data_IF_450844629620
#
_entry.id   IF_450844629620
#
_cell.length_a   1.000
_cell.length_b   1.000
_cell.length_c   1.000
_cell.angle_alpha   90.00
_cell.angle_beta   90.00
_cell.angle_gamma   90.00
#
_symmetry.space_group_name_H-M   'P 1'
#
loop_
_entity.id
_entity.type
_entity.pdbx_description
1 polymer ?
#
# COMPACT_ATOMS: atom_id res chain seq x y z
N UNK A 1 26.29 5.99 -7.47
CA UNK A 1 26.09 5.44 -5.95
C UNK A 1 24.74 5.84 -5.43
N UNK A 2 24.21 4.13 -5.09
CA UNK A 2 22.68 4.53 -4.55
C UNK A 2 22.56 5.21 -2.93
N UNK A 3 21.70 6.42 -2.62
CA UNK A 3 22.45 6.61 -1.35
C UNK A 3 20.91 7.07 -0.76
N UNK A 4 20.55 6.13 0.55
CA UNK A 4 19.93 6.98 1.33
C UNK A 4 20.23 8.47 1.73
N UNK A 5 19.80 9.56 1.36
CA UNK A 5 20.03 10.89 1.70
C UNK A 5 19.85 11.34 3.40
N UNK A 6 18.52 10.81 3.32
CA UNK A 6 18.05 11.37 4.57
C UNK A 6 16.86 10.13 5.24
N UNK A 7 16.64 10.51 6.65
CA UNK A 7 15.41 10.18 7.13
C UNK A 7 15.06 11.13 8.14
N UNK A 8 13.25 10.98 7.75
CA UNK A 8 13.01 11.76 8.38
C UNK A 8 11.08 11.42 9.17
N UNK A 9 11.15 11.77 10.69
CA UNK A 9 10.07 11.27 11.26
C UNK A 9 8.67 12.33 10.58
N UNK A 10 7.71 11.24 10.35
CA UNK A 10 6.59 11.62 10.17
C UNK A 10 5.53 12.05 11.53
N UNK A 11 5.60 10.83 12.01
CA UNK A 11 4.81 10.91 13.56
C UNK A 11 5.14 9.83 14.26
N UNK A 12 5.46 10.14 15.33
CA UNK A 12 5.87 9.59 16.62
C UNK A 12 5.26 10.03 17.66
N UNK A 13 4.47 8.94 18.72
CA UNK A 13 3.94 10.04 20.28
C UNK A 13 3.66 9.01 20.89
N UNK A 14 4.42 8.79 22.40
CA UNK A 14 4.62 8.41 23.47
C UNK A 14 2.95 7.18 23.82
N UNK A 15 3.22 6.35 23.85
CA UNK A 15 2.20 5.40 24.52
C UNK A 15 1.04 4.85 22.83
N UNK A 16 1.68 5.02 21.80
CA UNK A 16 0.68 5.20 20.35
C UNK A 16 1.80 3.96 19.35
N UNK A 17 0.95 3.12 18.87
CA UNK A 17 1.36 2.89 17.73
C UNK A 17 1.33 3.44 16.42
N UNK A 18 1.88 3.16 15.63
CA UNK A 18 1.76 4.03 14.41
C UNK A 18 2.40 2.98 13.05
N UNK A 19 1.29 2.72 12.29
CA UNK A 19 1.75 1.46 11.40
C UNK A 19 0.95 1.67 10.08
N UNK A 20 1.30 0.90 9.13
CA UNK A 20 0.53 0.20 7.88
C UNK A 20 0.17 1.43 6.49
N UNK A 21 0.87 2.02 6.44
CA UNK A 21 0.87 3.03 5.15
C UNK A 21 0.48 2.29 4.06
N UNK A 22 0.76 1.04 4.17
CA UNK A 22 0.45 -0.09 2.42
C UNK A 22 -1.21 -0.05 2.54
N UNK A 23 -1.70 -0.23 3.91
CA UNK A 23 -3.29 -0.61 3.75
C UNK A 23 -3.99 0.84 3.07
N UNK A 24 -3.38 1.72 3.64
CA UNK A 24 -4.00 3.52 3.41
C UNK A 24 -3.89 4.16 2.27
N UNK A 25 -2.98 3.82 1.32
CA UNK A 25 -2.24 4.71 -0.22
C UNK A 25 -1.23 5.97 0.15
N UNK A 26 -1.16 6.35 -1.06
CA UNK A 26 -0.10 7.76 -1.03
C UNK A 26 -0.48 8.13 -2.00
N UNK A 27 -0.25 9.57 -2.09
CA UNK A 27 -0.90 10.25 -3.03
C UNK A 27 0.31 11.82 -3.60
N UNK A 28 0.24 12.42 -4.81
CA UNK A 28 1.33 13.50 -4.98
C UNK A 28 1.14 14.37 -5.87
N UNK A 29 1.29 15.25 -5.50
CA UNK A 29 0.84 16.50 -6.74
C UNK A 29 2.70 17.63 -6.53
N UNK A 30 3.24 17.09 -7.52
CA UNK A 30 4.71 17.54 -7.07
C UNK A 30 5.26 17.32 -6.04
N UNK A 31 5.67 18.57 -5.18
CA UNK A 31 6.03 18.69 -3.77
C UNK A 31 4.99 18.17 -2.77
N UNK A 32 3.80 18.24 -2.99
CA UNK A 32 2.52 18.13 -2.06
C UNK A 32 2.72 16.55 -2.14
N UNK A 33 2.67 15.76 -1.03
CA UNK A 33 2.45 14.54 -0.76
C UNK A 33 1.25 14.10 0.22
N UNK A 34 0.80 13.44 0.75
CA UNK A 34 -0.42 12.84 1.45
C UNK A 34 -0.50 11.17 1.79
N UNK A 35 0.09 11.02 2.70
CA UNK A 35 -0.17 9.40 3.30
C UNK A 35 -0.72 9.37 4.37
N UNK A 36 -1.62 7.83 4.13
CA UNK A 36 -2.59 7.61 5.37
C UNK A 36 -2.08 6.59 5.97
N UNK A 37 -2.14 6.58 7.54
CA UNK A 37 -1.71 5.46 8.35
C UNK A 37 -2.79 5.13 9.15
N UNK A 38 -2.76 4.12 10.18
CA UNK A 38 -3.27 3.66 11.39
C UNK A 38 -2.63 3.96 12.26
N UNK A 39 -3.16 4.72 13.83
CA UNK A 39 -2.27 5.04 14.98
C UNK A 39 -3.89 4.25 15.74
N UNK A 40 -2.67 4.00 16.86
CA UNK A 40 -3.72 2.81 18.05
C UNK A 40 -2.58 2.76 19.13
N UNK A 41 -3.14 2.68 20.25
CA UNK A 41 -1.80 2.36 21.79
C UNK A 41 -1.02 1.12 21.37
N UNK A 42 -0.10 1.32 21.60
CA UNK A 42 1.16 0.48 21.38
C UNK A 42 1.08 -0.55 22.83
N UNK A 43 1.28 -1.63 22.30
CA UNK A 43 1.42 -2.66 23.26
C UNK A 43 3.22 -3.62 22.98
N UNK A 44 3.69 -3.49 23.82
CA UNK A 44 4.71 -3.87 24.32
C UNK A 44 4.77 -5.72 24.26
N UNK A 45 5.44 -6.37 23.59
CA UNK A 45 4.71 -8.17 23.30
C UNK A 45 6.14 -8.38 24.42
N UNK A 46 5.07 -9.75 24.90
CA UNK A 46 5.58 -10.48 25.50
C UNK A 46 6.85 -11.49 24.54
N UNK A 47 7.57 -12.48 25.70
CA UNK A 47 8.73 -13.41 24.67
C UNK A 47 7.48 -14.21 24.55
N UNK A 48 7.66 -14.34 22.72
CA UNK A 48 6.51 -15.74 22.09
C UNK A 48 5.63 -15.22 21.44
N UNK A 49 5.47 -13.93 21.65
CA UNK A 49 4.06 -13.31 20.86
C UNK A 49 4.70 -12.42 19.70
N UNK A 50 3.91 -13.55 18.51
CA UNK A 50 3.94 -12.97 17.09
C UNK A 50 3.17 -12.16 16.44
N UNK A 51 2.14 -11.25 17.57
CA UNK A 51 1.46 -10.07 16.67
C UNK A 51 2.02 -8.85 16.51
N UNK A 52 1.35 -8.03 15.94
CA UNK A 52 2.33 -6.46 15.84
C UNK A 52 1.88 -5.98 16.74
N UNK A 53 2.70 -5.03 17.87
CA UNK A 53 2.89 -4.18 19.26
C UNK A 53 1.81 -3.51 18.95
N UNK A 54 0.44 -3.33 18.98
CA UNK A 54 -0.86 -2.85 19.24
C UNK A 54 -1.62 -3.27 19.93
N UNK A 55 -1.64 -2.44 20.84
CA UNK A 55 -2.96 -3.54 21.75
C UNK A 55 -4.45 -3.44 20.88
N UNK A 56 -4.54 -4.78 20.63
CA UNK A 56 -6.04 -5.24 19.84
C UNK A 56 -7.28 -4.83 20.75
N UNK A 57 -7.34 -4.09 22.19
CA UNK A 57 -8.81 -4.51 22.47
C UNK A 57 -8.88 -2.48 22.73
N UNK A 58 -7.91 -1.58 22.50
CA UNK A 58 -8.39 -0.64 22.37
C UNK A 58 -8.48 0.06 21.39
N UNK A 59 -9.22 1.03 20.94
CA UNK A 59 -9.17 1.61 19.24
C UNK A 59 -8.31 2.13 18.76
N UNK A 60 -8.30 2.06 17.71
CA UNK A 60 -7.36 2.98 16.82
C UNK A 60 -8.18 3.58 15.58
N UNK A 61 -7.47 4.58 15.26
CA UNK A 61 -7.58 5.81 14.52
C UNK A 61 -7.29 6.03 12.79
N UNK A 62 -7.68 6.45 11.95
CA UNK A 62 -7.33 6.51 10.85
C UNK A 62 -6.65 8.11 10.42
N UNK A 63 -5.43 8.22 10.17
CA UNK A 63 -4.97 9.54 10.24
C UNK A 63 -4.11 9.57 8.78
N UNK A 64 -4.35 11.19 8.57
CA UNK A 64 -2.96 11.37 6.85
C UNK A 64 -1.78 12.04 8.01
N UNK A 65 -0.68 11.98 7.09
CA UNK A 65 0.28 13.00 7.07
C UNK A 65 0.01 13.58 5.87
N UNK A 66 0.72 14.93 5.68
CA UNK A 66 0.64 16.11 4.58
C UNK A 66 2.02 16.78 4.70
N UNK A 67 2.60 17.05 3.20
CA UNK A 67 3.92 17.37 3.25
C UNK A 67 3.65 17.98 2.09
N UNK A 68 4.21 19.70 1.96
CA UNK A 68 4.25 20.29 1.21
C UNK A 68 5.25 21.00 0.67
N UNK A 69 6.58 19.99 0.64
CA UNK A 69 8.28 20.12 0.54
C UNK A 69 8.27 19.39 0.02
N UNK A 70 8.34 18.08 -0.13
CA UNK A 70 8.27 16.65 -0.78
C UNK A 70 8.57 15.75 0.22
N UNK A 71 8.24 15.91 1.63
CA UNK A 71 8.70 14.81 1.92
C UNK A 71 9.85 15.01 3.62
N UNK A 72 10.03 16.41 3.39
CA UNK A 72 11.15 16.76 4.70
C UNK A 72 10.38 17.59 5.95
N UNK A 73 9.19 18.05 6.09
CA UNK A 73 8.29 18.50 7.00
C UNK A 73 6.92 17.52 7.00
N UNK A 74 6.15 17.29 8.07
CA UNK A 74 4.75 16.84 8.13
C UNK A 74 4.18 17.07 8.69
N UNK A 75 2.54 17.46 8.24
CA UNK A 75 1.76 18.17 9.08
C UNK A 75 0.92 16.56 9.14
N UNK A 76 -0.11 15.89 10.55
CA UNK A 76 -0.60 15.33 10.90
C UNK A 76 -2.43 16.06 10.66
N UNK A 77 -3.02 14.96 10.01
CA UNK A 77 -4.83 15.64 9.54
C UNK A 77 -5.29 14.47 10.57
N UNK A 78 -6.36 15.17 10.84
CA UNK A 78 -7.69 13.73 11.57
C UNK A 78 -8.45 13.91 10.45
N UNK A 79 -8.64 13.26 9.33
CA UNK A 79 -9.95 13.59 8.32
C UNK A 79 -11.13 12.46 8.93
N UNK A 80 -12.04 13.35 9.62
CA UNK A 80 -13.45 13.04 10.36
C UNK A 80 -14.55 12.67 8.85
N UNK A 81 -14.34 12.53 7.82
CA UNK A 81 -14.41 11.80 6.80
C UNK A 81 -14.39 10.36 6.59
N UNK A 82 -13.46 10.05 6.97
CA UNK A 82 -12.85 8.40 7.11
C UNK A 82 -12.98 8.15 8.26
N UNK A 83 -13.74 8.13 9.45
CA UNK A 83 -14.32 7.46 10.30
C UNK A 83 -14.69 6.44 9.94
N UNK A 84 -14.41 5.24 10.52
CA UNK A 84 -15.19 3.72 10.50
C UNK A 84 -16.83 3.51 10.65
N UNK A 85 -17.40 2.94 10.41
CA UNK A 85 -18.57 2.41 10.65
C UNK A 85 -18.56 1.71 11.98
N UNK A 86 -19.26 1.61 12.71
CA UNK A 86 -19.79 1.39 13.49
C UNK A 86 -19.71 -0.16 13.90
N UNK A 87 -18.61 -0.55 14.97
CA UNK A 87 -18.48 -2.28 14.81
C UNK A 87 -17.58 -2.95 14.12
N UNK A 88 -16.60 -1.80 13.51
CA UNK A 88 -15.77 -1.84 12.19
C UNK A 88 -14.29 -2.73 13.20
N UNK A 89 -13.62 -3.81 12.69
CA UNK A 89 -12.67 -4.09 13.32
C UNK A 89 -11.23 -3.93 12.03
N UNK A 90 -10.18 -3.17 12.07
CA UNK A 90 -9.37 -3.89 11.21
C UNK A 90 -7.97 -4.62 11.69
N UNK A 91 -7.35 -5.62 11.11
CA UNK A 91 -7.02 -6.40 11.32
C UNK A 91 -6.95 -7.35 13.04
N UNK A 92 -8.59 -7.04 13.39
CA UNK A 92 -8.62 -7.49 15.03
C UNK A 92 -8.71 -6.61 15.72
N UNK A 93 -7.53 -5.19 15.60
CA UNK A 93 -8.24 -3.55 16.41
C UNK A 93 -9.40 -3.32 16.08
N UNK A 94 -10.73 -2.86 17.15
CA UNK A 94 -11.64 -2.10 16.91
C UNK A 94 -11.22 -0.62 16.64
N UNK A 95 -11.84 -0.39 15.69
CA UNK A 95 -11.44 1.32 15.42
C UNK A 95 -12.61 2.13 16.18
N UNK A 96 -12.01 3.58 16.13
CA UNK A 96 -13.23 4.52 16.95
C UNK A 96 -14.75 4.79 16.39
N UNK A 97 -15.61 4.51 17.44
CA UNK A 97 -17.06 4.25 16.50
C UNK A 97 -17.65 6.16 16.21
N UNK A 98 -17.81 6.43 15.36
CA UNK A 98 -18.59 7.65 14.86
C UNK A 98 -19.11 8.02 13.69
N UNK A 99 -18.47 7.12 12.48
CA UNK A 99 -18.39 7.33 11.14
C UNK A 99 -20.01 6.44 11.02
N UNK A 100 -20.24 6.69 9.95
CA UNK A 100 -21.75 6.70 8.82
C UNK A 100 -21.62 5.27 8.76
N UNK A 101 -23.22 4.56 8.65
CA UNK A 101 -23.24 3.36 8.23
C UNK A 101 -22.61 3.50 6.52
N UNK A 102 -22.55 2.01 6.18
CA UNK A 102 -21.96 1.87 4.79
C UNK A 102 -22.88 1.79 3.95
N UNK A 103 -22.97 3.10 2.50
CA UNK A 103 -24.24 3.35 1.65
C UNK A 103 -23.57 2.60 0.25
N UNK A 104 -24.99 2.45 -0.76
CA UNK A 104 -24.46 2.15 -1.62
C UNK A 104 -23.94 3.69 -2.54
N UNK A 105 -22.67 3.65 -3.48
CA UNK A 105 -22.05 4.42 -4.27
C UNK A 105 -22.62 5.46 -5.07
N UNK A 106 -23.45 6.64 -5.40
CA UNK A 106 -24.12 6.99 -6.25
C UNK A 106 -23.66 7.16 -7.51
N UNK A 107 -22.43 6.85 -7.54
CA UNK A 107 -21.32 6.92 -9.01
C UNK A 107 -20.89 8.64 -9.23
N UNK A 108 -20.83 8.78 -10.92
CA UNK A 108 -20.54 10.38 -10.89
C UNK A 108 -19.05 10.64 -10.65
N UNK A 109 -18.29 9.89 -9.85
CA UNK A 109 -17.20 10.25 -9.39
C UNK A 109 -16.05 10.67 -10.61
N UNK A 110 -15.41 12.06 -11.09
CA UNK A 110 -14.62 12.08 -11.80
C UNK A 110 -13.15 11.51 -11.39
N UNK A 111 -12.75 10.40 -11.76
CA UNK A 111 -11.43 9.96 -11.32
C UNK A 111 -10.17 10.40 -12.17
N UNK A 112 -10.39 11.31 -13.58
CA UNK A 112 -9.28 12.24 -13.56
C UNK A 112 -9.25 13.58 -12.98
N UNK A 113 -9.88 13.48 -12.18
CA UNK A 113 -9.98 15.10 -11.41
C UNK A 113 -8.50 15.03 -11.11
N UNK A 114 -7.87 16.49 -11.15
CA UNK A 114 -6.28 16.28 -10.19
C UNK A 114 -6.04 16.61 -9.06
N UNK A 115 -7.25 16.79 -8.07
CA UNK A 115 -7.07 16.68 -6.92
C UNK A 115 -7.82 15.50 -6.26
N UNK A 116 -8.24 14.23 -7.42
CA UNK A 116 -8.81 13.22 -7.12
C UNK A 116 -7.99 12.01 -5.69
N UNK A 117 -8.80 11.35 -4.99
CA UNK A 117 -8.30 10.39 -4.21
C UNK A 117 -9.20 9.68 -3.62
N UNK A 118 -8.49 7.97 -4.01
CA UNK A 118 -9.41 6.99 -3.68
C UNK A 118 -8.81 6.03 -2.07
N UNK A 119 -9.50 5.64 -1.20
CA UNK A 119 -8.84 5.29 -0.22
C UNK A 119 -9.79 3.82 0.10
N UNK A 120 -9.69 2.66 0.34
CA UNK A 120 -10.13 1.55 0.34
C UNK A 120 -9.83 0.96 2.29
N UNK A 121 -11.01 0.32 2.79
CA UNK A 121 -10.61 -0.26 3.58
C UNK A 121 -11.27 -1.60 3.78
N UNK A 122 -10.68 -2.34 4.86
CA UNK A 122 -11.04 -3.30 4.96
C UNK A 122 -11.81 -3.66 6.54
N UNK A 123 -13.29 -3.74 6.75
CA UNK A 123 -13.82 -3.87 8.29
C UNK A 123 -12.93 -5.40 9.13
N UNK A 124 -12.50 -6.69 8.06
CA UNK A 124 -12.18 -7.90 8.58
C UNK A 124 -11.08 -8.06 7.58
N UNK A 125 -10.06 -9.18 8.09
CA UNK A 125 -9.09 -9.73 6.91
C UNK A 125 -9.35 -10.74 5.84
N UNK A 126 -10.63 -11.92 6.53
CA UNK A 126 -11.09 -13.12 6.34
C UNK A 126 -12.35 -13.02 5.75
N UNK A 127 -13.35 -12.66 6.15
CA UNK A 127 -14.88 -12.48 5.93
C UNK A 127 -15.54 -11.36 5.73
N UNK A 128 -14.87 -9.91 5.69
CA UNK A 128 -15.26 -8.88 6.22
C UNK A 128 -15.60 -7.98 5.25
N UNK A 129 -16.95 -7.37 4.82
CA UNK A 129 -17.67 -6.16 4.17
C UNK A 129 -16.18 -5.52 3.74
N UNK A 130 -15.92 -5.12 2.59
CA UNK A 130 -14.75 -3.23 2.69
C UNK A 130 -15.83 -2.51 1.98
N UNK A 131 -14.79 -1.74 2.29
CA UNK A 131 -15.49 -0.03 1.65
C UNK A 131 -14.84 0.86 1.22
N UNK A 132 -15.17 2.17 0.94
CA UNK A 132 -13.92 3.10 0.08
C UNK A 132 -15.01 4.25 0.51
N UNK A 133 -13.26 5.37 0.27
CA UNK A 133 -13.80 6.77 0.28
C UNK A 133 -13.27 7.47 -0.71
N UNK A 134 -13.70 8.68 -1.26
CA UNK A 134 -13.59 9.46 -2.67
C UNK A 134 -13.39 11.02 -1.96
N UNK A 135 -12.20 11.54 -2.30
CA UNK A 135 -12.09 12.98 -2.12
C UNK A 135 -11.79 13.47 -3.34
N UNK A 136 -12.33 14.82 -3.91
CA UNK A 136 -12.03 15.41 -5.14
C UNK A 136 -11.32 17.06 -4.68
N UNK A 137 -10.29 16.94 -3.68
CA UNK A 137 -9.97 18.22 -2.82
C UNK A 137 -8.53 17.71 -2.00
N UNK A 138 -7.98 16.77 -2.57
CA UNK A 138 -6.77 16.39 -1.95
C UNK A 138 -7.03 15.74 -0.45
N UNK A 139 -7.84 14.99 -0.31
CA UNK A 139 -8.30 14.28 0.97
C UNK A 139 -8.34 15.56 2.09
N UNK A 140 -8.80 16.52 1.66
CA UNK A 140 -9.54 17.72 2.45
C UNK A 140 -10.94 17.36 3.25
N UNK A 141 -11.75 16.87 2.24
CA UNK A 141 -12.94 16.18 2.92
C UNK A 141 -13.03 15.16 1.96
N UNK A 142 -14.00 14.21 2.50
CA UNK A 142 -13.62 12.51 1.97
C UNK A 142 -15.75 12.45 1.62
N UNK A 143 -16.08 11.51 0.80
CA UNK A 143 -17.40 11.03 0.45
C UNK A 143 -17.02 9.73 0.94
N UNK A 144 -18.19 9.19 1.61
CA UNK A 144 -18.31 7.22 2.09
C UNK A 144 -18.64 7.69 3.50
N UNK A 145 -18.63 6.31 4.16
CA UNK A 145 -18.18 5.01 3.45
C UNK A 145 -19.21 4.23 2.59
N UNK A 146 -18.52 3.82 1.31
CA UNK A 146 -19.30 3.21 0.07
C UNK A 146 -19.07 1.45 0.04
N UNK A 147 -19.82 0.85 -0.10
CA UNK A 147 -20.04 -0.51 -0.13
C UNK A 147 -18.64 -1.06 -1.34
N UNK A 148 -18.03 -1.81 -1.61
CA UNK A 148 -17.00 -3.03 -1.58
C UNK A 148 -18.09 -4.11 -2.35
N UNK A 149 -18.23 -4.37 -3.35
CA UNK A 149 -18.82 -5.79 -3.52
C UNK A 149 -17.86 -6.85 -3.33
N UNK A 150 -18.78 -8.14 -3.04
CA UNK A 150 -18.12 -9.51 -2.70
C UNK A 150 -17.45 -9.97 -3.77
N UNK A 151 -18.09 -9.65 -4.92
CA UNK A 151 -18.03 -10.62 -6.18
C UNK A 151 -17.92 -12.01 -6.14
N UNK A 152 -18.61 -12.53 -5.48
CA UNK A 152 -19.11 -13.87 -5.01
C UNK A 152 -17.85 -14.58 -4.34
N UNK A 153 -17.00 -13.36 -3.21
CA UNK A 153 -16.12 -14.52 -2.69
C UNK A 153 -16.68 -14.08 -1.21
N UNK A 154 -16.00 -15.04 -0.24
CA UNK A 154 -16.05 -15.20 1.00
C UNK A 154 -15.86 -13.38 1.68
N UNK A 155 -14.78 -13.21 1.03
CA UNK A 155 -14.56 -11.94 1.97
C UNK A 155 -13.64 -10.94 0.97
N UNK A 156 -13.78 -9.93 1.25
CA UNK A 156 -12.81 -9.26 0.90
C UNK A 156 -11.99 -8.29 1.88
N UNK A 157 -10.72 -7.98 1.87
CA UNK A 157 -9.66 -7.39 2.14
C UNK A 157 -8.89 -6.07 1.50
N UNK A 158 -10.07 -5.43 1.92
CA UNK A 158 -9.91 -4.02 0.48
C UNK A 158 -8.51 -3.05 1.20
N UNK A 159 -7.66 -2.95 0.37
CA UNK A 159 -6.69 -2.00 0.77
C UNK A 159 -6.26 -0.81 -0.31
N UNK A 160 -5.51 -0.02 -0.57
CA UNK A 160 -5.49 0.92 -1.48
C UNK A 160 -4.68 0.32 -2.32
N UNK A 161 -5.31 0.16 -3.66
CA UNK A 161 -4.23 0.13 -4.76
C UNK A 161 -5.66 -0.03 -6.44
N UNK A 162 -4.76 1.12 -7.32
CA UNK A 162 -5.69 1.19 -8.04
C UNK A 162 -4.94 1.73 -9.55
N UNK A 163 -5.62 1.88 -10.24
CA UNK A 163 -5.04 2.37 -11.80
C UNK A 163 -6.50 3.34 -12.32
N UNK A 164 -6.24 4.47 -12.65
CA UNK A 164 -7.06 5.27 -13.21
C UNK A 164 -7.36 5.24 -14.65
N UNK A 165 -8.33 4.66 -15.28
CA UNK A 165 -8.33 4.54 -16.96
C UNK A 165 -8.94 5.76 -17.72
N UNK A 166 -9.67 6.21 -16.62
CA UNK A 166 -10.30 7.15 -17.25
C UNK A 166 -11.83 7.84 -16.95
N UNK A 167 -12.52 9.28 -17.06
CA UNK A 167 -13.28 9.89 -16.44
C UNK A 167 -13.62 9.33 -15.42
N UNK A 168 -14.60 8.16 -15.92
CA UNK A 168 -15.51 7.34 -14.75
C UNK A 168 -14.98 6.25 -14.56
N UNK A 169 -13.93 5.44 -14.58
CA UNK A 169 -12.94 4.38 -14.84
C UNK A 169 -12.38 4.34 -14.38
N UNK A 170 -11.94 3.50 -13.16
CA UNK A 170 -11.12 2.60 -11.80
C UNK A 170 -11.33 1.12 -12.32
N UNK A 171 -9.50 0.71 -12.50
CA UNK A 171 -9.26 -0.67 -11.71
C UNK A 171 -9.03 -0.43 -10.54
N UNK A 172 -9.53 -1.76 -9.97
CA UNK A 172 -8.80 -1.78 -8.34
C UNK A 172 -8.74 -3.21 -7.83
N UNK A 173 -7.79 -3.07 -7.41
CA UNK A 173 -6.78 -4.57 -7.11
C UNK A 173 -7.03 -5.11 -5.52
N UNK A 174 -7.61 -6.19 -5.15
CA UNK A 174 -7.94 -6.18 -3.91
C UNK A 174 -7.57 -7.51 -3.44
N UNK A 175 -7.50 -8.04 -2.29
CA UNK A 175 -7.45 -9.28 -1.80
C UNK A 175 -8.69 -9.77 -1.25
N UNK A 176 -9.31 -10.90 -1.80
CA UNK A 176 -10.19 -12.15 -1.53
C UNK A 176 -9.85 -13.00 -0.55
N UNK A 177 -10.97 -13.49 -0.09
CA UNK A 177 -10.88 -14.68 0.89
C UNK A 177 -10.69 -16.09 -0.37
N UNK A 178 -9.72 -16.74 0.55
CA UNK A 178 -9.55 -18.09 -0.57
C UNK A 178 -10.91 -18.88 -0.77
N UNK A 179 -10.85 -20.23 -0.52
CA UNK A 179 -11.81 -21.19 -0.88
C UNK A 179 -12.25 -21.70 0.51
N UNK A 180 -11.21 -21.48 1.08
CA UNK A 180 -10.71 -22.25 2.72
C UNK A 180 -11.68 -20.93 3.80
N UNK A 181 -12.12 -19.77 3.63
CA UNK A 181 -12.31 -18.66 4.43
C UNK A 181 -11.67 -17.70 4.76
N UNK A 182 -9.90 -18.12 4.50
CA UNK A 182 -8.98 -17.43 4.83
C UNK A 182 -8.25 -16.22 3.75
N UNK A 183 -7.86 -15.06 4.14
CA UNK A 183 -7.51 -13.99 2.97
C UNK A 183 -6.68 -14.71 2.18
N UNK A 184 -6.17 -14.16 0.87
CA UNK A 184 -5.00 -14.79 0.46
C UNK A 184 -5.11 -15.05 -1.24
N UNK A 185 -5.67 -14.53 -1.75
CA UNK A 185 -5.70 -14.65 -3.48
C UNK A 185 -6.21 -13.12 -3.62
N UNK A 186 -5.37 -12.84 -4.72
CA UNK A 186 -5.64 -11.29 -5.45
C UNK A 186 -6.20 -10.91 -6.59
N UNK A 187 -7.59 -10.21 -6.25
CA UNK A 187 -8.37 -9.94 -7.33
C UNK A 187 -8.34 -8.41 -8.00
N UNK A 188 -8.54 -8.54 -9.56
CA UNK A 188 -8.84 -7.14 -9.85
C UNK A 188 -10.09 -6.93 -10.49
N UNK A 189 -10.80 -5.99 -9.71
CA UNK A 189 -12.28 -5.47 -9.98
C UNK A 189 -12.14 -3.96 -11.06
N UNK A 190 -13.72 -3.44 -11.28
CA UNK A 190 -13.47 -2.34 -12.37
C UNK A 190 -14.60 -1.56 -12.01
N UNK A 191 -14.85 -0.44 -12.07
CA UNK A 191 -15.94 0.27 -12.26
C UNK A 191 -15.64 1.22 -13.69
N UNK A 192 -16.68 1.38 -14.20
CA UNK A 192 -17.19 2.59 -15.59
C UNK A 192 -17.74 3.27 -15.28
N UNK A 193 -18.56 3.54 -14.29
CA UNK A 193 -19.58 4.45 -14.43
C UNK A 193 -19.62 5.52 -12.89
N UNK A 194 -18.43 5.73 -12.52
CA UNK A 194 -17.43 6.37 -11.46
C UNK A 194 -17.83 6.44 -10.31
N UNK A 195 -17.50 4.60 -9.85
CA UNK A 195 -18.05 3.92 -8.59
C UNK A 195 -18.96 3.86 -8.40
N UNK A 196 -20.26 3.00 -9.09
CA UNK A 196 -21.84 3.07 -8.63
C UNK A 196 -21.73 1.89 -8.85
N UNK A 197 -21.25 1.09 -10.00
CA UNK A 197 -21.51 -0.45 -10.02
C UNK A 197 -20.03 -1.00 -10.08
N UNK A 198 -20.05 -2.08 -9.90
CA UNK A 198 -18.39 -2.60 -9.86
C UNK A 198 -18.63 -4.40 -10.47
N UNK A 199 -17.85 -4.46 -11.26
CA UNK A 199 -17.61 -6.04 -11.78
C UNK A 199 -16.19 -6.73 -11.50
N UNK A 200 -16.09 -7.95 -11.45
CA UNK A 200 -15.02 -8.94 -11.30
C UNK A 200 -14.53 -8.41 -12.68
N UNK A 201 -13.23 -8.70 -12.87
CA UNK A 201 -12.35 -8.66 -14.07
C UNK A 201 -11.87 -9.88 -14.08
N UNK A 202 -11.03 -10.62 -13.14
CA UNK A 202 -10.17 -11.39 -12.84
C UNK A 202 -9.46 -11.68 -11.60
N UNK A 203 -8.89 -12.70 -11.81
CA UNK A 203 -8.08 -13.02 -10.46
C UNK A 203 -6.25 -12.90 -11.56
N UNK A 204 -5.68 -12.08 -10.23
CA UNK A 204 -4.34 -11.88 -10.73
C UNK A 204 -3.77 -12.82 -10.40
N UNK A 205 -3.69 -13.50 -9.62
CA UNK A 205 -3.05 -15.06 -8.75
C UNK A 205 -3.55 -16.41 -8.75
N UNK A 206 -3.17 -17.09 -9.49
CA UNK A 206 -3.58 -18.96 -8.70
C UNK A 206 -4.08 -18.80 -7.04
N UNK A 207 -4.60 -19.44 -6.82
CA UNK A 207 -5.27 -19.37 -5.26
C UNK A 207 -4.04 -20.76 -4.69
N UNK A 208 -3.70 -19.78 -3.86
CA UNK A 208 -2.54 -20.55 -2.97
C UNK A 208 -2.94 -21.52 -1.87
N UNK A 209 -2.13 -22.84 -1.91
CA UNK A 209 -2.54 -23.66 -1.38
C UNK A 209 -2.69 -23.62 0.39
N UNK A 210 -3.43 -24.82 0.81
CA UNK A 210 -3.36 -24.52 2.27
C UNK A 210 -3.50 -23.39 3.18
N UNK A 211 -2.58 -22.80 3.71
CA UNK A 211 -2.01 -21.33 4.68
C UNK A 211 -1.54 -20.84 3.68
N UNK A 212 -1.10 -20.80 2.68
CA UNK A 212 -0.27 -20.04 1.63
C UNK A 212 -0.94 -18.80 1.55
N UNK A 213 -0.84 -17.49 1.46
CA UNK A 213 -1.50 -16.53 0.95
C UNK A 213 -0.62 -15.48 0.03
N UNK A 214 -1.46 -15.05 -1.13
CA UNK A 214 -1.04 -13.88 -1.67
C UNK A 214 -2.01 -12.84 -1.72
N UNK A 215 -1.42 -11.44 -1.13
CA UNK A 215 -1.82 -10.08 -0.41
C UNK A 215 -1.48 -8.85 -0.61
N UNK A 216 -2.07 -8.07 -0.29
CA UNK A 216 -1.02 -6.81 -0.47
C UNK A 216 -1.20 -6.33 -2.17
N UNK A 217 -1.73 -6.00 -3.09
CA UNK A 217 -0.83 -5.81 -4.40
C UNK A 217 -0.31 -4.42 -4.52
N UNK A 218 0.49 -4.38 -5.44
CA UNK A 218 0.90 -3.03 -5.30
C UNK A 218 0.85 -2.68 -7.09
N UNK A 219 0.26 -2.02 -8.07
CA UNK A 219 0.24 -1.91 -9.37
C UNK A 219 0.44 -0.67 -10.31
N UNK A 220 1.48 -0.90 -11.12
CA UNK A 220 1.50 0.26 -12.14
C UNK A 220 1.32 0.06 -13.49
N UNK A 221 0.97 0.86 -14.34
CA UNK A 221 0.56 0.44 -15.75
C UNK A 221 1.73 1.45 -16.39
N UNK A 222 2.51 0.62 -17.21
CA UNK A 222 3.64 0.82 -18.29
C UNK A 222 3.42 1.27 -19.23
N UNK A 223 4.03 2.15 -20.18
CA UNK A 223 4.16 3.00 -21.15
C UNK A 223 3.38 2.32 -22.47
N UNK A 224 3.51 0.97 -22.89
CA UNK A 224 3.15 -0.10 -23.48
C UNK A 224 1.85 -0.56 -22.44
N UNK A 225 1.19 -0.19 -21.95
CA UNK A 225 -0.26 -0.23 -21.36
C UNK A 225 -0.12 -1.52 -20.54
N UNK A 226 0.87 -2.35 -20.61
CA UNK A 226 0.67 -3.63 -19.65
C UNK A 226 0.63 -3.06 -18.16
N UNK A 227 0.01 -3.84 -17.54
CA UNK A 227 0.17 -4.04 -16.34
C UNK A 227 1.08 -5.18 -15.15
N UNK A 228 2.13 -4.16 -14.22
CA UNK A 228 2.92 -5.21 -13.56
C UNK A 228 2.02 -5.10 -12.19
N UNK A 229 1.69 -5.97 -11.60
CA UNK A 229 1.43 -5.86 -10.28
C UNK A 229 2.21 -7.20 -9.50
N UNK A 230 3.08 -6.15 -8.80
CA UNK A 230 3.50 -6.81 -7.32
C UNK A 230 2.71 -6.94 -6.32
N UNK A 231 2.66 -8.59 -6.19
CA UNK A 231 2.49 -9.26 -4.64
C UNK A 231 3.04 -10.01 -3.32
N UNK A 232 2.61 -9.71 -2.59
CA UNK A 232 3.33 -10.03 -1.21
C UNK A 232 2.54 -12.06 -0.73
N UNK A 233 3.59 -13.05 -1.71
CA UNK A 233 3.50 -13.88 -0.86
C UNK A 233 4.05 -14.82 -0.18
N UNK A 234 3.49 -14.73 1.23
CA UNK A 234 3.71 -15.34 2.17
C UNK A 234 5.53 -14.13 2.60
N UNK A 235 6.72 -14.76 2.53
CA UNK A 235 8.11 -14.61 3.21
C UNK A 235 8.86 -13.83 1.52
N UNK A 236 8.09 -13.61 0.62
CA UNK A 236 8.59 -12.88 -0.53
C UNK A 236 7.56 -11.92 -1.38
N UNK A 237 7.79 -11.00 -2.42
CA UNK A 237 6.84 -10.65 -3.54
C UNK A 237 7.68 -11.40 -5.03
N UNK A 238 5.77 -11.90 -5.16
CA UNK A 238 6.14 -12.24 -7.05
C UNK A 238 5.41 -11.63 -7.93
N UNK A 239 5.93 -11.25 -8.93
CA UNK A 239 5.17 -10.08 -10.01
C UNK A 239 4.52 -10.99 -10.72
N UNK A 240 3.56 -10.02 -11.42
CA UNK A 240 2.65 -10.69 -12.50
C UNK A 240 2.58 -9.48 -13.76
N UNK A 241 1.65 -9.98 -14.44
CA UNK A 241 2.16 -8.56 -15.84
C UNK A 241 0.90 -9.57 -16.80
N UNK A 242 -0.07 -8.02 -17.33
CA UNK A 242 -1.63 -8.37 -17.68
C UNK A 242 -0.60 -7.53 -18.98
N UNK A 243 -0.93 -7.92 -20.39
CA UNK A 243 -1.04 -7.51 -21.35
C UNK A 243 -2.49 -6.99 -22.42
N UNK A 244 -3.77 -7.15 -21.62
CA UNK A 244 -5.32 -7.57 -22.01
C UNK A 244 -5.66 -6.74 -21.07
N UNK A 245 -5.42 -5.69 -20.26
CA UNK A 245 -6.38 -4.51 -19.38
C UNK A 245 -6.67 -5.24 -18.20
N UNK A 246 -6.15 -6.17 -17.60
CA UNK A 246 -6.11 -7.25 -16.34
C UNK A 246 -7.27 -8.51 -16.84
N UNK A 247 -7.32 -9.11 -18.27
CA UNK A 247 -7.95 -9.86 -18.28
C UNK A 247 -7.72 -11.40 -18.03
N UNK A 248 -6.17 -10.97 -18.13
CA UNK A 248 -5.35 -12.37 -18.24
C UNK A 248 -4.07 -11.83 -17.46
N UNK A 249 -3.28 -12.64 -16.68
CA UNK A 249 -2.10 -12.76 -16.43
C UNK A 249 -0.89 -13.51 -16.16
N UNK A 250 0.47 -13.36 -16.69
CA UNK A 250 1.54 -14.24 -16.26
C UNK A 250 2.42 -13.92 -15.37
N UNK A 251 2.76 -15.13 -14.61
CA UNK A 251 3.78 -14.73 -13.80
C UNK A 251 5.14 -14.51 -14.59
N UNK A 252 5.65 -13.11 -13.97
CA UNK A 252 7.11 -12.96 -14.27
C UNK A 252 8.42 -13.02 -13.69
N UNK A 253 8.32 -13.31 -12.48
CA UNK A 253 9.49 -13.78 -11.27
C UNK A 253 9.12 -12.85 -10.04
N UNK A 254 10.30 -13.19 -9.25
CA UNK A 254 10.28 -13.02 -8.01
C UNK A 254 11.56 -11.61 -7.43
N UNK A 255 10.57 -10.64 -7.49
CA UNK A 255 11.96 -9.25 -7.28
C UNK A 255 12.71 -9.50 -5.71
N UNK A 256 11.57 -10.35 -4.68
CA UNK A 256 12.43 -9.85 -3.27
C UNK A 256 11.86 -11.51 -2.69
N UNK A 257 13.27 -12.40 -3.17
CA UNK A 257 12.73 -13.66 -2.24
C UNK A 257 12.83 -13.72 -1.39
N UNK A 258 12.96 -12.76 -0.18
CA UNK A 258 12.96 -12.88 1.35
C UNK A 258 12.58 -11.58 2.04
N UNK A 259 11.25 -11.25 2.13
CA UNK A 259 10.39 -9.80 2.58
C UNK A 259 9.57 -10.16 3.83
N UNK A 260 8.99 -11.27 3.94
CA UNK A 260 7.74 -11.39 4.81
C UNK A 260 6.66 -9.43 4.64
N UNK A 261 6.62 -8.99 3.41
CA UNK A 261 6.26 -7.50 3.50
C UNK A 261 5.37 -7.32 2.10
N UNK A 262 4.58 -6.31 2.68
CA UNK A 262 3.95 -5.61 0.85
C UNK A 262 5.09 -5.24 0.15
N UNK A 263 4.61 -5.34 -1.43
CA UNK A 263 5.00 -4.49 -2.17
C UNK A 263 4.98 -2.80 -2.30
N UNK A 264 5.75 -2.06 -2.22
CA UNK A 264 5.23 -0.85 -3.15
C UNK A 264 5.96 -0.94 -4.26
N UNK A 265 5.20 -0.97 -5.55
CA UNK A 265 5.98 -0.72 -6.96
C UNK A 265 6.05 0.28 -7.30
N UNK A 266 6.34 1.29 -8.34
CA UNK A 266 6.74 2.46 -8.91
C UNK A 266 7.27 2.42 -10.28
N UNK A 267 6.70 3.20 -11.01
CA UNK A 267 7.39 3.32 -12.26
C UNK A 267 7.80 4.82 -12.05
N UNK A 268 9.53 4.95 -12.55
CA UNK A 268 10.12 6.68 -12.26
C UNK A 268 9.44 7.06 -14.00
N UNK A 269 10.16 8.32 -13.26
CA UNK A 269 10.11 8.89 -14.83
C UNK A 269 10.98 8.70 -15.58
N UNK A 270 12.11 8.03 -15.58
CA UNK A 270 12.76 7.77 -16.89
C UNK A 270 12.52 6.34 -17.16
N UNK A 271 11.36 5.63 -16.94
CA UNK A 271 11.26 4.50 -17.44
C UNK A 271 11.19 3.31 -16.36
N UNK A 272 12.35 2.87 -15.96
CA UNK A 272 12.77 2.36 -14.87
C UNK A 272 11.49 2.28 -13.56
N UNK A 273 11.35 1.16 -13.35
CA UNK A 273 10.47 0.25 -11.95
C UNK A 273 11.89 0.25 -10.71
N UNK A 274 10.60 0.89 -9.69
CA UNK A 274 11.30 0.77 -8.12
C UNK A 274 10.58 0.02 -7.53
N UNK A 275 11.11 -1.11 -6.76
CA UNK A 275 10.21 -1.84 -5.61
C UNK A 275 10.57 -1.65 -4.28
N UNK A 276 9.84 -1.68 -3.32
CA UNK A 276 10.42 -0.98 -1.63
C UNK A 276 9.87 -1.72 -1.36
N UNK A 277 10.52 -2.24 0.33
CA UNK A 277 9.52 -3.61 0.62
C UNK A 277 10.51 -3.10 2.00
N UNK A 278 9.89 -3.72 3.09
CA UNK A 278 10.69 -4.00 4.70
C UNK A 278 11.36 -5.31 4.14
N UNK A 279 12.00 -5.28 5.47
CA UNK A 279 13.24 -6.78 5.43
C UNK A 279 13.01 -7.34 7.07
N UNK A 280 11.88 -8.01 7.17
CA UNK A 280 11.66 -8.59 8.26
C UNK A 280 12.82 -9.78 8.93
N UNK A 281 13.36 -10.18 8.50
CA UNK A 281 14.69 -11.35 8.80
C UNK A 281 15.73 -10.15 9.28
N UNK A 282 16.77 -10.33 10.03
CA UNK A 282 17.59 -9.76 10.43
C UNK A 282 19.21 -9.39 9.33
N UNK A 283 19.93 -8.59 8.97
CA UNK A 283 19.13 -7.20 9.77
C UNK A 283 17.85 -6.37 9.30
N UNK A 284 16.88 -6.24 10.14
CA UNK A 284 16.05 -5.71 10.24
C UNK A 284 16.07 -4.17 9.32
N UNK A 285 15.04 -3.65 8.08
CA UNK A 285 15.11 -2.41 7.89
C UNK A 285 14.10 -2.55 6.33
N UNK A 286 14.54 -1.28 5.67
CA UNK A 286 13.94 -0.59 4.86
C UNK A 286 14.78 -1.28 3.21
N UNK A 287 14.17 -1.83 1.88
CA UNK A 287 15.31 -2.26 0.68
C UNK A 287 14.43 -1.45 -0.27
N UNK A 288 14.83 -1.65 -1.33
CA UNK A 288 14.65 -1.54 -2.73
C UNK A 288 15.39 -1.88 -3.88
N UNK A 289 14.77 -2.06 -4.39
CA UNK A 289 15.27 -2.76 -6.20
C UNK A 289 14.72 -1.87 -7.21
N UNK A 290 15.17 -1.87 -8.41
CA UNK A 290 15.57 -0.95 -9.20
C UNK A 290 15.09 -2.43 -10.70
N UNK A 291 14.63 -1.74 -11.35
CA UNK A 291 14.39 -2.60 -12.90
C UNK A 291 14.51 -1.65 -14.35
N UNK A 292 15.03 -2.14 -14.98
CA UNK A 292 15.21 -1.40 -16.68
C UNK A 292 14.30 -2.14 -17.38
N UNK A 293 13.97 -3.10 -17.28
CA UNK A 293 13.36 -4.13 -18.18
C UNK A 293 11.87 -4.91 -17.82
N UNK A 294 10.87 -3.58 -17.75
CA UNK A 294 10.28 -4.07 -17.23
C UNK A 294 9.69 -4.87 -16.16
N UNK A 295 10.47 -5.21 -15.24
CA UNK A 295 10.54 -5.98 -14.29
C UNK A 295 11.24 -7.74 -14.28
N UNK A 296 11.79 -7.70 -15.33
CA UNK A 296 12.22 -9.05 -16.29
C UNK A 296 13.42 -9.37 -15.27
N UNK A 297 14.67 -8.34 -14.92
CA UNK A 297 15.50 -8.43 -13.52
C UNK A 297 15.39 -7.24 -12.93
N UNK A 298 16.18 -7.48 -11.75
CA UNK A 298 15.99 -6.88 -11.07
C UNK A 298 17.67 -6.47 -10.65
N UNK A 299 18.16 -5.05 -9.87
CA UNK A 299 19.36 -4.57 -9.24
C UNK A 299 19.67 -5.71 -8.29
N UNK A 300 20.86 -5.66 -8.18
CA UNK A 300 21.30 -5.73 -6.44
C UNK A 300 20.22 -4.81 -5.43
N UNK A 301 19.83 -5.40 -4.03
CA UNK A 301 19.48 -4.99 -2.94
C UNK A 301 20.01 -3.49 -2.31
N UNK A 302 19.46 -2.78 -2.66
CA UNK A 302 19.47 -1.18 -2.22
C UNK A 302 19.37 -0.93 -0.72
N UNK A 303 19.87 -0.61 0.16
CA UNK A 303 19.84 -0.79 1.48
C UNK A 303 19.15 0.89 1.81
N UNK A 304 17.95 0.99 2.02
CA UNK A 304 17.61 1.85 2.52
C UNK A 304 17.60 2.59 4.00
N UNK A 305 17.34 1.53 5.27
CA UNK A 305 17.19 1.50 5.84
C UNK A 305 18.14 0.27 6.75
N UNK A 306 18.54 -0.02 7.72
CA UNK A 306 20.10 -1.27 8.40
C UNK A 306 19.23 -1.06 10.03
N UNK A 307 19.00 -0.14 10.13
CA UNK A 307 19.10 -0.30 11.82
C UNK A 307 17.60 -0.57 12.81
N UNK A 308 16.33 -1.41 11.70
CA UNK A 308 15.47 -2.04 12.62
C UNK A 308 15.49 -2.84 13.99
N UNK A 309 14.77 -2.34 14.98
CA UNK A 309 14.99 -3.03 16.30
C UNK A 309 14.56 -4.46 16.05
N UNK A 310 13.33 -4.70 15.17
CA UNK A 310 13.06 -6.37 14.91
C UNK A 310 12.16 -5.96 13.89
N UNK A 311 11.37 -7.14 14.12
CA UNK A 311 10.17 -7.69 12.42
C UNK A 311 8.95 -6.77 12.26
N UNK A 312 8.76 -5.94 13.30
CA UNK A 312 7.29 -5.41 13.14
C UNK A 312 7.58 -3.80 12.59
N UNK A 313 7.96 -3.90 11.50
CA UNK A 313 8.20 -2.71 10.41
C UNK A 313 7.62 -2.98 8.77
N UNK A 314 8.05 -1.86 8.16
CA UNK A 314 7.78 -2.37 6.68
C UNK A 314 6.46 -1.35 6.05
N UNK A 315 5.92 -2.13 5.30
CA UNK A 315 4.75 -1.50 5.19
C UNK A 315 5.32 -0.30 4.26
N UNK A 316 5.58 -0.56 2.98
CA UNK A 316 6.07 0.57 2.48
C UNK A 316 5.18 1.03 1.03
N UNK A 317 4.94 2.54 0.91
CA UNK A 317 4.66 3.43 -0.09
C UNK A 317 5.61 4.23 -0.73
N UNK A 318 5.81 4.21 -1.94
CA UNK A 318 6.54 5.12 -2.54
C UNK A 318 5.97 6.37 -3.68
N UNK A 319 6.53 7.37 -3.79
CA UNK A 319 6.48 8.45 -4.67
C UNK A 319 7.32 8.74 -5.11
N UNK A 320 7.84 9.49 -6.41
CA UNK A 320 8.49 10.12 -6.97
C UNK A 320 8.68 11.54 -7.02
N UNK A 321 9.82 12.69 -6.76
CA UNK A 321 9.67 13.64 -6.50
C UNK A 321 9.66 14.47 -8.20
N UNK A 322 9.52 15.77 -8.20
CA UNK A 322 9.87 16.17 -9.51
C UNK A 322 11.28 16.18 -9.66
N UNK A 323 12.11 16.08 -8.81
CA UNK A 323 13.27 16.38 -8.39
C UNK A 323 13.92 14.95 -8.85
N UNK A 324 12.93 14.02 -9.22
CA UNK A 324 13.49 12.32 -9.47
C UNK A 324 14.03 11.66 -8.30
N UNK A 325 14.35 12.33 -6.73
CA UNK A 325 14.02 11.47 -6.09
C UNK A 325 12.86 10.84 -5.74
N UNK A 326 13.18 9.93 -4.91
CA UNK A 326 12.08 9.17 -4.35
C UNK A 326 11.68 9.04 -2.29
N UNK A 327 10.34 9.31 -2.54
CA UNK A 327 10.25 9.55 -0.79
C UNK A 327 9.42 7.93 -0.98
N UNK A 328 10.02 7.57 0.08
CA UNK A 328 9.50 5.98 0.78
C UNK A 328 9.09 6.15 2.05
N UNK A 329 7.57 5.83 2.33
CA UNK A 329 7.01 6.14 3.98
C UNK A 329 6.93 4.33 4.31
N UNK A 330 6.68 4.64 5.53
CA UNK A 330 6.94 3.36 6.04
C UNK A 330 6.86 3.18 7.35
N UNK A 331 6.14 2.29 7.99
CA UNK A 331 6.53 2.17 9.53
C UNK A 331 7.72 1.42 10.23
N UNK A 332 8.47 2.36 11.81
CA UNK A 332 9.31 2.03 11.67
C UNK A 332 9.96 1.93 13.57
N UNK A 333 10.50 0.48 13.94
CA UNK A 333 11.04 0.92 15.37
C UNK A 333 12.63 0.57 15.36
N UNK A 334 13.25 0.75 16.31
CA UNK A 334 14.67 0.99 16.55
C UNK A 334 15.09 0.18 17.38
N UNK A 335 13.74 -0.09 18.40
CA UNK A 335 14.07 -1.03 19.25
C UNK A 335 12.82 -2.04 19.61
N UNK A 336 12.46 -3.62 19.84
CA UNK A 336 11.35 -4.44 19.57
C UNK A 336 10.49 -3.44 20.98
N UNK A 337 10.96 -2.77 22.10
CA UNK A 337 9.93 -1.94 23.17
C UNK A 337 9.47 -0.80 22.98
N UNK A 338 10.08 -0.35 21.82
CA UNK A 338 9.63 1.77 21.51
C UNK A 338 8.80 1.13 20.36
N UNK A 339 7.79 1.83 20.88
CA UNK A 339 6.81 2.70 19.55
C UNK A 339 6.49 2.20 18.28
N UNK A 340 5.86 2.06 17.57
CA UNK A 340 6.02 2.28 16.16
C UNK A 340 5.94 3.64 15.37
N UNK A 341 6.33 3.96 14.72
CA UNK A 341 6.19 5.12 14.29
C UNK A 341 6.32 5.42 12.78
N UNK A 342 5.75 6.24 11.99
CA UNK A 342 5.82 6.13 10.59
C UNK A 342 6.83 7.29 10.07
N UNK A 343 7.63 6.83 9.24
CA UNK A 343 9.16 7.46 9.10
C UNK A 343 8.94 7.25 7.37
N UNK A 344 10.30 7.91 6.59
CA UNK A 344 10.10 8.42 5.47
C UNK A 344 11.77 8.35 5.25
N UNK A 345 12.50 7.62 3.88
CA UNK A 345 13.61 8.08 3.83
C UNK A 345 13.15 8.54 2.17
N UNK A 346 14.25 9.64 1.84
CA UNK A 346 14.23 10.50 1.01
C UNK A 346 15.71 9.88 0.28
N UNK A 347 15.52 9.07 -1.39
CA UNK A 347 16.84 8.51 -1.54
C UNK A 347 16.75 9.04 -3.57
N UNK A 348 18.04 8.52 -3.96
CA UNK A 348 18.09 8.92 -4.97
C UNK A 348 18.26 7.64 -5.90
N UNK A 349 17.32 7.52 -6.59
CA UNK A 349 17.26 5.78 -7.86
C UNK A 349 19.30 5.74 -8.33
N UNK A 350 19.91 7.36 -8.97
CA UNK A 350 20.40 7.35 -9.57
C UNK A 350 20.41 7.35 -10.85
N UNK A 351 21.37 8.05 -11.83
CA UNK A 351 20.91 7.79 -13.35
C UNK A 351 21.10 6.68 -14.14
N UNK A 352 20.95 6.08 -14.80
CA UNK A 352 21.16 4.86 -15.35
C UNK A 352 22.46 5.56 -16.46
N UNK A 353 23.74 5.21 -15.93
CA UNK A 353 24.85 5.85 -17.21
C UNK A 353 24.76 4.71 -18.16
N UNK A 354 24.20 4.87 -18.85
CA UNK A 354 24.51 3.89 -20.18
C UNK A 354 25.60 3.78 -20.36
N UNK A 355 26.78 2.90 -19.90
CA UNK A 355 27.75 2.31 -20.45
C UNK A 355 27.95 2.03 -21.82
N UNK A 356 28.44 3.23 -22.56
CA UNK A 356 28.46 2.87 -24.36
C UNK A 356 29.58 2.11 -24.29
N UNK A 357 29.37 0.47 -24.45
CA UNK A 357 30.32 -0.40 -24.57
C UNK A 357 30.91 0.32 -26.44
N UNK A 358 31.66 0.89 -26.26
CA UNK A 358 32.63 1.21 -27.57
C UNK A 358 33.58 0.08 -28.12
N UNK A 359 33.12 -0.59 -29.12
CA UNK A 359 33.69 -1.55 -29.67
C UNK A 359 34.74 -1.04 -30.31
#
# INVERSE_FOLDING_TARGET
MFAAEHTVEVYKQPGRFAGWPANHGIWSWGNEIVVGFESGYFHVRRPGEHEHSIDYKQPAEHLLARSLDGGETWQIEEPLGLLAPPGTKVAGVPTEAGGKPVADCPGGFDFTNPDFMVTFRMADVDIGPSRFYCSLNRGKSWQGPFRVPLFGQKGIAARTDYLVNGRSDLTVFLTAAKSNGHEGRVICVRTQDGGKTWSFVSFVTPEPEGRDYAIMPSSVRLPSHAILTAVRYQNWIDLYRSDDNARTWAYVGRPAPDTENPPSLLQLQDGRLALTYGRRSAPFGIRARLSSDEGKTWSSEIVLRNDGGCWDLGYTRSVQRPDGKIVTVYYFNDSPDHERQIAVTIWNPGLETHRKTEK
#
